data_IF_098558384905
#
_entry.id   IF_098558384905
#
_cell.length_a   1.000
_cell.length_b   1.000
_cell.length_c   1.000
_cell.angle_alpha   90.00
_cell.angle_beta   90.00
_cell.angle_gamma   90.00
#
_symmetry.space_group_name_H-M   'P 1'
#
loop_
_entity.id
_entity.type
_entity.pdbx_description
1 polymer ?
#
# COMPACT_ATOMS: atom_id res chain seq x y z
N UNK A 1 16.67 5.02 -37.37
CA UNK A 1 16.67 4.63 -35.36
C UNK A 1 17.80 5.36 -35.08
N UNK A 2 17.98 6.24 -34.05
CA UNK A 2 18.99 6.83 -33.43
C UNK A 2 19.38 5.74 -31.93
N UNK A 3 20.92 4.94 -32.18
CA UNK A 3 20.53 4.31 -30.92
C UNK A 3 20.83 5.04 -29.92
N UNK A 4 20.18 5.82 -29.71
CA UNK A 4 20.20 6.58 -28.46
C UNK A 4 18.64 6.19 -27.80
N UNK A 5 17.67 6.25 -28.53
CA UNK A 5 16.42 5.46 -28.63
C UNK A 5 16.48 3.83 -27.93
N UNK A 6 16.88 3.30 -28.66
CA UNK A 6 17.32 2.29 -28.22
C UNK A 6 18.06 1.70 -26.89
N UNK A 7 18.87 2.36 -26.20
CA UNK A 7 19.30 2.72 -25.06
C UNK A 7 18.19 3.13 -23.61
N UNK A 8 17.62 4.18 -24.28
CA UNK A 8 16.44 4.74 -23.47
C UNK A 8 15.61 3.63 -23.20
N UNK A 9 14.55 3.08 -24.33
CA UNK A 9 13.59 2.22 -24.42
C UNK A 9 14.23 0.35 -23.27
N UNK A 10 15.56 0.42 -23.74
CA UNK A 10 16.17 -0.81 -23.21
C UNK A 10 16.53 -0.60 -21.64
N UNK A 11 16.33 0.60 -20.88
CA UNK A 11 16.93 1.34 -19.89
C UNK A 11 16.36 -0.13 -19.06
N UNK A 12 17.09 -0.49 -17.87
CA UNK A 12 17.33 -2.06 -16.76
C UNK A 12 16.63 -0.75 -16.22
N UNK A 13 15.42 -1.30 -15.14
CA UNK A 13 14.67 -1.19 -14.34
C UNK A 13 15.53 -0.07 -13.32
N UNK A 14 15.61 0.83 -12.90
CA UNK A 14 16.77 1.99 -12.59
C UNK A 14 17.18 1.63 -11.36
N UNK A 15 15.72 0.83 -10.06
CA UNK A 15 16.20 0.69 -9.10
C UNK A 15 16.46 -0.72 -8.64
N UNK A 16 16.57 -1.59 -9.82
CA UNK A 16 16.97 -3.01 -9.81
C UNK A 16 18.11 -3.40 -8.70
N UNK A 17 18.66 -2.57 -8.40
CA UNK A 17 20.11 -3.08 -7.60
C UNK A 17 19.69 -3.80 -6.39
N UNK A 18 20.58 -5.16 -6.21
CA UNK A 18 20.71 -5.25 -4.84
C UNK A 18 22.00 -4.76 -3.90
N UNK A 19 22.05 -4.62 -3.18
CA UNK A 19 22.86 -4.16 -1.65
C UNK A 19 23.54 -5.28 -1.09
N UNK A 20 24.59 -5.15 -1.11
CA UNK A 20 25.38 -6.42 -0.49
C UNK A 20 25.41 -6.24 0.85
N UNK A 21 24.71 -6.58 2.25
CA UNK A 21 24.33 -6.25 3.49
C UNK A 21 24.29 -7.77 3.73
N UNK A 22 25.27 -8.17 4.84
CA UNK A 22 24.90 -9.13 5.52
C UNK A 22 24.15 -9.24 6.33
N UNK A 23 23.06 -10.35 6.36
CA UNK A 23 22.14 -10.52 6.65
C UNK A 23 21.68 -11.74 7.47
N UNK A 24 21.29 -11.36 9.12
CA UNK A 24 20.87 -13.20 9.63
C UNK A 24 19.28 -13.26 9.36
N UNK A 25 19.23 -14.65 8.57
CA UNK A 25 18.34 -14.83 7.89
C UNK A 25 17.67 -16.21 8.43
N UNK A 26 16.49 -16.53 8.84
CA UNK A 26 15.77 -17.59 9.81
C UNK A 26 15.70 -18.65 8.81
N UNK A 27 15.57 -19.90 8.56
CA UNK A 27 15.41 -21.17 8.29
C UNK A 27 14.18 -21.11 7.43
N UNK A 28 14.26 -21.19 6.02
CA UNK A 28 12.89 -21.41 5.41
C UNK A 28 11.68 -22.46 6.19
N UNK A 29 10.87 -22.28 5.76
CA UNK A 29 9.55 -22.80 6.27
C UNK A 29 8.69 -22.17 7.01
N UNK A 30 7.60 -22.76 7.29
CA UNK A 30 6.24 -21.99 7.96
C UNK A 30 6.32 -23.06 8.72
N UNK A 31 6.29 -22.89 10.30
CA UNK A 31 6.07 -23.74 11.84
C UNK A 31 6.02 -23.19 12.77
N UNK A 32 5.66 -23.97 13.61
CA UNK A 32 5.79 -23.01 15.25
C UNK A 32 6.76 -22.32 15.31
N UNK A 33 8.10 -23.36 15.32
CA UNK A 33 9.11 -23.21 15.90
C UNK A 33 10.11 -21.89 15.01
N UNK A 34 9.82 -21.79 13.53
CA UNK A 34 10.05 -20.52 13.35
C UNK A 34 9.07 -19.18 13.45
N UNK A 35 8.28 -19.88 14.08
CA UNK A 35 7.38 -18.51 14.80
C UNK A 35 7.96 -18.07 16.18
N UNK A 36 8.01 -19.00 17.54
CA UNK A 36 8.93 -18.88 18.18
C UNK A 36 9.98 -18.55 17.74
N UNK A 37 10.84 -19.15 17.01
CA UNK A 37 12.19 -17.87 16.58
C UNK A 37 12.25 -16.45 15.91
N UNK A 38 11.38 -16.14 15.59
CA UNK A 38 11.43 -14.89 15.57
C UNK A 38 10.88 -13.83 16.48
N UNK A 39 9.66 -14.83 17.18
CA UNK A 39 9.32 -13.75 18.75
C UNK A 39 10.90 -13.72 19.79
N UNK A 40 11.35 -15.24 20.05
CA UNK A 40 12.66 -15.13 20.45
C UNK A 40 13.72 -14.14 20.05
N UNK A 41 13.66 -13.84 18.54
CA UNK A 41 14.60 -13.13 18.48
C UNK A 41 14.69 -11.26 18.03
N UNK A 42 13.35 -11.21 18.07
CA UNK A 42 12.56 -9.69 18.70
C UNK A 42 12.33 -9.66 20.09
N UNK A 43 12.62 -10.27 21.20
CA UNK A 43 12.56 -10.56 22.61
C UNK A 43 11.25 -10.04 22.84
N UNK A 44 9.99 -10.65 21.77
CA UNK A 44 8.67 -10.18 22.47
C UNK A 44 7.95 -10.71 24.00
N UNK A 45 6.62 -9.73 24.32
CA UNK A 45 6.00 -10.20 25.19
C UNK A 45 5.33 -11.32 24.67
N UNK A 46 4.97 -12.31 25.81
CA UNK A 46 4.20 -13.97 25.86
C UNK A 46 3.16 -13.67 25.02
N UNK A 47 1.76 -12.56 25.56
CA UNK A 47 1.27 -12.32 24.68
C UNK A 47 0.83 -12.42 23.22
N UNK A 48 1.59 -11.72 22.60
CA UNK A 48 2.25 -11.38 20.89
C UNK A 48 2.89 -13.30 20.33
N UNK A 49 3.06 -13.39 21.24
CA UNK A 49 3.63 -15.21 20.75
C UNK A 49 2.35 -15.87 21.07
N UNK A 50 1.23 -15.59 21.58
CA UNK A 50 -0.14 -16.13 21.66
C UNK A 50 -0.64 -15.76 20.29
N UNK A 51 -0.85 -14.14 20.47
CA UNK A 51 -1.21 -13.80 19.29
C UNK A 51 -0.90 -14.30 17.80
N UNK A 52 0.67 -14.75 17.70
CA UNK A 52 0.90 -15.45 16.41
C UNK A 52 0.70 -16.72 16.14
N UNK A 53 1.02 -17.50 17.27
CA UNK A 53 0.49 -18.86 16.90
C UNK A 53 -1.00 -19.03 16.88
N UNK A 54 -2.09 -18.67 17.23
CA UNK A 54 -3.44 -18.51 17.10
C UNK A 54 -3.82 -17.98 15.58
N UNK A 55 -2.78 -17.00 15.23
CA UNK A 55 -3.28 -17.43 13.68
C UNK A 55 -2.46 -18.14 13.00
N UNK A 56 -1.67 -18.99 12.94
CA UNK A 56 -0.91 -19.87 12.30
C UNK A 56 -2.13 -21.37 12.53
N UNK A 57 -2.66 -21.58 13.37
CA UNK A 57 -3.55 -22.47 14.01
C UNK A 57 -5.03 -21.99 13.54
N UNK A 58 -5.17 -20.75 13.30
CA UNK A 58 -6.48 -20.80 12.26
C UNK A 58 -6.10 -20.59 10.57
N UNK A 59 -4.82 -20.38 10.23
CA UNK A 59 -4.43 -20.68 9.09
C UNK A 59 -4.23 -22.10 8.59
N UNK A 60 -3.55 -22.96 8.94
CA UNK A 60 -3.83 -23.86 9.01
C UNK A 60 -4.81 -25.10 8.50
N UNK A 61 -6.27 -24.31 8.83
CA UNK A 61 -7.57 -24.54 8.72
C UNK A 61 -8.62 -24.34 7.61
N UNK A 62 -7.76 -22.83 6.87
CA UNK A 62 -7.99 -22.66 6.04
C UNK A 62 -7.80 -22.74 4.77
N UNK A 63 -8.59 -22.34 3.45
CA UNK A 63 -8.37 -23.11 1.88
C UNK A 63 -7.94 -21.79 1.81
N UNK A 64 -6.92 -21.72 0.37
CA UNK A 64 -6.21 -20.54 -0.39
C UNK A 64 -8.03 -20.09 -1.64
N UNK A 65 -8.31 -18.78 -1.17
CA UNK A 65 -8.85 -18.74 -2.28
C UNK A 65 -8.85 -18.42 -3.73
N UNK A 66 -9.84 -19.24 -4.59
CA UNK A 66 -9.73 -19.26 -5.87
C UNK A 66 -10.49 -17.87 -6.62
N UNK A 67 -11.14 -17.79 -6.23
CA UNK A 67 -12.57 -16.33 -6.70
C UNK A 67 -11.54 -15.26 -7.03
N UNK A 68 -10.70 -14.59 -6.98
CA UNK A 68 -10.34 -13.07 -7.54
C UNK A 68 -9.77 -13.43 -9.11
N UNK A 69 -10.32 -12.76 -9.65
CA UNK A 69 -9.75 -12.72 -11.20
C UNK A 69 -8.27 -12.51 -11.73
N UNK A 70 -7.28 -12.93 -10.97
CA UNK A 70 -5.87 -13.39 -11.34
C UNK A 70 -5.63 -14.67 -11.42
N UNK A 71 -4.46 -15.00 -11.76
CA UNK A 71 -3.93 -16.07 -12.05
C UNK A 71 -2.18 -16.69 -11.35
N UNK A 72 -1.99 -16.80 -10.86
CA UNK A 72 -0.44 -17.59 -9.95
C UNK A 72 -0.26 -18.59 -9.91
N UNK A 73 1.07 -19.28 -10.12
CA UNK A 73 1.04 -20.93 -9.45
C UNK A 73 0.97 -20.77 -7.98
N UNK A 74 0.83 -21.90 -7.30
CA UNK A 74 0.61 -22.04 -6.00
C UNK A 74 1.76 -21.90 -5.25
N UNK A 75 1.79 -20.58 -4.09
CA UNK A 75 2.93 -20.33 -3.57
C UNK A 75 3.04 -21.63 -2.24
N UNK A 76 4.61 -21.81 -2.68
CA UNK A 76 5.40 -22.64 -1.69
C UNK A 76 5.60 -21.96 -0.68
N UNK A 77 5.07 -22.02 0.37
CA UNK A 77 5.08 -21.19 1.78
C UNK A 77 6.27 -21.85 2.79
N UNK A 78 7.20 -23.49 2.46
CA UNK A 78 7.76 -23.82 2.62
C UNK A 78 9.32 -23.17 2.46
N UNK A 79 9.56 -22.47 1.26
CA UNK A 79 10.38 -22.33 0.42
C UNK A 79 11.20 -20.77 0.72
N UNK A 80 9.89 -20.38 1.87
CA UNK A 80 10.14 -19.00 1.79
C UNK A 80 10.70 -18.76 2.93
N UNK A 81 11.41 -17.75 3.17
CA UNK A 81 12.36 -17.04 5.05
C UNK A 81 11.80 -15.98 5.04
N UNK A 82 10.89 -16.28 6.36
CA UNK A 82 9.86 -15.16 7.07
C UNK A 82 11.09 -13.99 7.83
N UNK A 83 11.77 -14.13 8.27
CA UNK A 83 12.40 -13.03 9.08
C UNK A 83 13.52 -13.17 7.85
N UNK A 84 14.58 -11.87 8.38
CA UNK A 84 15.40 -11.44 7.00
C UNK A 84 15.88 -10.07 8.35
N UNK A 85 16.93 -9.96 8.53
CA UNK A 85 17.25 -8.64 9.19
C UNK A 85 19.24 -8.16 9.26
N UNK A 86 19.63 -7.31 8.96
CA UNK A 86 21.11 -6.77 8.53
C UNK A 86 21.83 -6.88 9.82
N UNK A 87 22.72 -7.71 9.28
CA UNK A 87 23.34 -8.32 10.92
C UNK A 87 23.95 -7.04 11.79
N UNK A 88 23.72 -6.34 13.10
CA UNK A 88 23.90 -5.51 13.42
C UNK A 88 25.60 -5.15 13.66
N UNK A 89 26.18 -4.03 12.71
CA UNK A 89 27.09 -3.73 13.27
C UNK A 89 27.31 -2.45 14.36
N UNK A 90 27.44 -2.84 15.31
CA UNK A 90 27.17 -1.69 16.55
C UNK A 90 26.22 -0.62 16.99
N UNK A 91 25.70 -0.81 18.02
CA UNK A 91 24.88 0.33 18.28
C UNK A 91 25.25 2.00 17.86
N UNK A 92 24.63 1.86 16.52
CA UNK A 92 24.29 3.39 16.39
C UNK A 92 23.79 4.34 16.85
N UNK A 93 24.89 5.74 17.26
CA UNK A 93 24.27 6.69 17.93
C UNK A 93 23.78 8.28 17.35
N UNK A 94 24.03 7.97 15.93
CA UNK A 94 23.61 8.82 14.89
C UNK A 94 23.41 8.65 13.54
N UNK A 95 22.67 9.08 12.80
CA UNK A 95 22.55 9.38 11.09
C UNK A 95 24.00 8.96 10.54
N UNK A 96 24.96 9.58 11.39
CA UNK A 96 26.59 9.73 10.16
C UNK A 96 27.28 8.32 10.64
N UNK A 97 26.58 7.17 11.17
CA UNK A 97 27.10 6.13 11.66
C UNK A 97 26.55 4.76 10.48
N UNK A 98 25.50 5.20 9.40
CA UNK A 98 24.65 4.05 8.80
C UNK A 98 25.72 3.41 7.98
N UNK A 99 25.39 2.60 7.62
CA UNK A 99 25.91 1.94 6.32
C UNK A 99 26.06 2.74 5.13
N UNK A 100 27.65 3.40 4.42
CA UNK A 100 27.78 4.01 3.76
C UNK A 100 27.11 3.57 2.28
N UNK A 101 26.88 2.08 2.25
CA UNK A 101 26.04 1.40 1.08
C UNK A 101 24.69 1.67 1.34
N UNK A 102 24.17 1.58 2.29
CA UNK A 102 22.53 1.82 2.53
C UNK A 102 22.36 3.61 2.10
N UNK A 103 23.91 4.66 2.31
CA UNK A 103 23.57 5.30 2.53
C UNK A 103 23.51 6.23 0.88
N UNK A 104 24.60 5.18 -0.25
CA UNK A 104 24.35 5.89 -1.39
C UNK A 104 23.22 4.89 -2.19
N UNK A 105 22.51 3.84 -1.43
CA UNK A 105 21.54 3.14 -1.46
C UNK A 105 20.38 4.43 -1.64
N UNK A 106 20.15 4.90 -0.66
CA UNK A 106 19.08 6.09 -1.01
C UNK A 106 18.98 7.67 -2.03
N UNK A 107 20.65 7.79 -1.97
CA UNK A 107 20.94 8.78 -2.96
C UNK A 107 20.41 8.05 -4.62
N UNK A 108 20.55 7.01 -4.93
CA UNK A 108 20.43 6.42 -6.20
C UNK A 108 18.59 5.71 -6.30
N UNK A 109 18.29 6.02 -5.38
CA UNK A 109 16.93 5.68 -5.17
C UNK A 109 16.37 7.22 -5.04
N UNK A 110 16.93 8.00 -5.29
CA UNK A 110 16.49 9.76 -5.68
C UNK A 110 15.22 10.18 -4.35
N UNK A 111 15.77 9.61 -3.19
CA UNK A 111 14.77 10.13 -2.01
C UNK A 111 16.28 11.08 -1.25
N UNK A 112 15.87 11.98 -1.83
CA UNK A 112 16.82 13.40 -0.77
C UNK A 112 16.68 13.32 0.14
N UNK A 113 17.67 12.61 1.00
CA UNK A 113 17.59 12.75 2.43
C UNK A 113 17.61 13.95 2.81
N UNK A 114 18.59 14.62 2.32
CA UNK A 114 19.01 16.32 3.28
C UNK A 114 18.28 17.20 2.26
N UNK A 115 17.95 17.34 1.17
CA UNK A 115 17.46 18.53 0.93
C UNK A 115 15.63 18.43 0.59
N UNK A 116 14.92 17.62 0.46
CA UNK A 116 13.67 18.03 0.67
C UNK A 116 12.74 17.68 2.43
N UNK A 117 13.52 16.92 3.17
CA UNK A 117 12.95 16.99 4.88
C UNK A 117 13.42 18.34 5.50
N UNK A 118 14.04 19.39 5.15
CA UNK A 118 14.30 21.15 5.35
C UNK A 118 13.12 21.84 4.71
N UNK A 119 12.77 21.10 3.34
CA UNK A 119 11.83 21.94 2.54
C UNK A 119 10.53 21.94 2.64
N UNK A 120 9.94 20.32 3.37
CA UNK A 120 8.84 20.08 3.65
C UNK A 120 8.16 20.26 4.76
N UNK A 121 9.18 19.60 5.60
CA UNK A 121 8.26 19.45 7.16
C UNK A 121 8.22 17.86 7.36
N UNK A 122 8.38 17.04 6.29
CA UNK A 122 7.59 15.62 6.64
C UNK A 122 8.63 15.28 7.41
N UNK A 123 7.94 14.09 8.20
CA UNK A 123 8.91 12.77 9.44
C UNK A 123 8.98 11.79 8.17
N UNK A 124 10.34 11.22 8.42
CA UNK A 124 10.21 10.03 7.10
C UNK A 124 11.17 8.81 7.96
N UNK A 125 9.91 7.35 8.49
CA UNK A 125 11.06 6.16 8.93
C UNK A 125 10.55 5.71 7.98
N UNK A 126 12.36 4.90 7.26
CA UNK A 126 13.04 4.15 6.24
C UNK A 126 13.37 3.15 6.60
N UNK A 127 12.19 1.91 6.56
CA UNK A 127 12.39 0.62 7.10
C UNK A 127 13.21 -0.32 5.83
N UNK A 128 14.25 -0.90 6.34
CA UNK A 128 15.32 -1.75 5.33
C UNK A 128 15.04 -3.12 5.88
N UNK A 129 14.87 -3.99 4.93
CA UNK A 129 14.75 -5.57 5.51
C UNK A 129 14.57 -5.71 7.08
N UNK A 130 13.18 -5.69 7.57
CA UNK A 130 12.41 -6.05 8.66
C UNK A 130 13.12 -5.05 9.93
N UNK A 131 14.42 -3.81 9.71
CA UNK A 131 14.66 -2.73 10.80
C UNK A 131 14.52 -1.68 10.32
N UNK A 132 13.98 -0.98 11.16
CA UNK A 132 13.75 0.60 11.09
C UNK A 132 15.10 0.98 11.21
N UNK A 133 15.86 1.99 9.80
CA UNK A 133 17.14 2.40 9.78
C UNK A 133 17.36 4.13 10.23
N UNK A 134 16.41 4.75 10.38
CA UNK A 134 15.94 6.24 10.55
C UNK A 134 14.30 6.99 10.51
N UNK A 135 14.72 7.16 11.96
CA UNK A 135 12.88 8.07 11.84
C UNK A 135 13.52 9.72 12.28
N UNK A 136 13.24 10.10 11.49
CA UNK A 136 13.84 11.76 11.36
C UNK A 136 12.42 12.67 12.01
N UNK A 137 12.42 14.01 13.16
CA UNK A 137 11.91 14.42 13.65
C UNK A 137 11.08 13.63 14.92
N UNK A 138 11.82 13.00 15.38
CA UNK A 138 10.67 12.02 16.77
C UNK A 138 10.39 12.26 17.85
N UNK A 139 11.75 13.44 17.93
CA UNK A 139 11.51 14.45 19.73
C UNK A 139 10.48 15.61 18.95
N UNK A 140 10.34 15.95 17.55
CA UNK A 140 9.58 17.14 17.51
C UNK A 140 7.53 16.53 17.65
N UNK A 141 7.41 15.15 17.54
CA UNK A 141 6.68 14.13 17.50
C UNK A 141 6.34 14.38 19.20
N UNK A 142 7.08 13.66 19.71
CA UNK A 142 7.28 13.75 21.07
C UNK A 142 6.31 14.71 21.90
N UNK A 143 7.11 15.75 21.44
CA UNK A 143 7.06 16.90 21.91
C UNK A 143 5.16 17.63 22.30
N UNK A 144 4.28 16.75 21.24
CA UNK A 144 2.92 17.21 20.30
C UNK A 144 2.62 15.84 21.16
N UNK A 145 2.98 14.61 21.74
CA UNK A 145 2.60 13.62 22.33
C UNK A 145 2.34 12.39 21.00
N UNK A 146 2.93 12.71 20.12
CA UNK A 146 2.57 11.80 18.91
C UNK A 146 3.68 10.70 18.93
N UNK A 147 3.04 9.33 19.04
CA UNK A 147 4.29 8.07 18.83
C UNK A 147 4.20 7.79 17.59
N UNK A 148 5.34 7.75 16.76
CA UNK A 148 5.84 7.17 15.28
C UNK A 148 6.88 6.61 15.53
N UNK A 149 6.85 5.14 15.44
CA UNK A 149 8.15 4.38 15.38
C UNK A 149 7.78 2.99 14.67
N UNK A 150 8.78 2.05 14.88
CA UNK A 150 8.64 0.43 14.32
C UNK A 150 7.60 -0.06 14.95
N UNK A 151 6.81 -1.11 14.70
CA UNK A 151 5.74 -2.00 15.41
C UNK A 151 6.81 -2.33 16.32
N UNK A 152 7.85 -2.67 15.97
CA UNK A 152 8.65 -3.88 16.93
C UNK A 152 9.20 -2.60 17.80
N UNK A 153 9.76 -1.45 17.52
CA UNK A 153 9.77 -0.84 19.10
C UNK A 153 8.57 -0.36 19.75
N UNK A 154 7.01 -0.14 19.19
CA UNK A 154 6.45 -0.03 19.96
C UNK A 154 5.40 -1.38 21.09
N UNK A 155 5.79 -2.22 20.36
CA UNK A 155 5.31 -3.40 21.59
C UNK A 155 6.19 -3.17 22.65
N UNK A 156 7.79 -2.93 22.78
CA UNK A 156 8.54 -2.83 24.05
C UNK A 156 8.01 -1.36 24.93
N UNK A 157 7.97 -0.48 24.02
CA UNK A 157 7.88 0.98 24.65
C UNK A 157 6.37 1.61 24.97
N UNK A 158 5.15 0.38 24.43
CA UNK A 158 3.64 0.98 24.66
C UNK A 158 3.30 -0.97 24.88
N UNK A 159 3.67 -1.29 25.27
CA UNK A 159 2.80 -3.05 25.07
C UNK A 159 1.21 -2.84 25.24
N UNK A 160 0.85 -2.02 26.19
CA UNK A 160 -0.69 -2.25 26.45
C UNK A 160 -1.64 -0.91 25.38
N UNK A 161 -0.53 -0.67 25.08
CA UNK A 161 -1.43 0.37 23.90
C UNK A 161 -1.67 -0.49 22.13
N UNK A 162 -0.69 -1.35 21.94
CA UNK A 162 -0.42 -2.00 20.90
C UNK A 162 -1.37 -2.88 21.07
N UNK A 163 -1.10 -3.85 22.34
CA UNK A 163 -2.41 -4.85 22.79
C UNK A 163 -3.85 -4.37 22.83
N UNK A 164 -4.46 -3.37 22.87
CA UNK A 164 -5.34 -2.88 23.04
C UNK A 164 -5.92 -2.78 21.36
N UNK A 165 -5.12 -2.81 20.67
CA UNK A 165 -5.88 -2.09 19.28
C UNK A 165 -5.57 -3.46 18.25
N UNK A 166 -4.13 -3.75 18.42
CA UNK A 166 -3.53 -5.07 17.35
C UNK A 166 -4.73 -6.29 17.39
N UNK A 167 -5.09 -6.27 15.86
CA UNK A 167 -5.86 -7.35 15.56
C UNK A 167 -7.28 -6.60 15.83
N UNK A 168 -7.47 -5.72 16.76
CA UNK A 168 -9.00 -5.19 16.43
C UNK A 168 -10.27 -4.70 15.08
N UNK A 169 -9.07 -4.70 13.95
CA UNK A 169 -10.36 -4.53 12.93
C UNK A 169 -9.64 -5.38 12.13
N UNK A 170 -8.29 -5.79 11.69
CA UNK A 170 -8.12 -6.98 11.00
C UNK A 170 -7.98 -8.26 11.99
N UNK A 171 -8.76 -9.24 12.60
CA UNK A 171 -8.27 -10.30 13.27
C UNK A 171 -7.78 -11.27 12.56
N UNK A 172 -7.09 -12.02 13.76
CA UNK A 172 -5.74 -12.78 13.39
C UNK A 172 -6.40 -14.38 12.04
N UNK A 173 -8.11 -14.83 12.18
CA UNK A 173 -8.73 -15.21 11.29
C UNK A 173 -9.35 -14.23 10.31
N UNK A 174 -8.62 -13.19 10.02
CA UNK A 174 -9.90 -12.60 8.97
C UNK A 174 -9.58 -12.61 7.47
N UNK A 175 -8.56 -13.21 6.97
CA UNK A 175 -8.77 -14.13 5.57
C UNK A 175 -7.32 -14.99 5.87
N UNK A 176 -7.27 -15.81 4.37
CA UNK A 176 -6.02 -16.35 4.45
C UNK A 176 -4.60 -16.14 4.38
N UNK A 177 -4.49 -14.54 3.80
CA UNK A 177 -3.38 -13.80 3.82
C UNK A 177 -2.50 -13.16 4.82
N UNK A 178 -4.02 -12.52 5.63
CA UNK A 178 -4.06 -11.69 6.83
C UNK A 178 -3.44 -12.52 8.32
N UNK A 179 -4.14 -13.83 8.04
CA UNK A 179 -3.69 -15.05 9.14
C UNK A 179 -2.31 -15.21 9.45
N UNK A 180 -1.85 -15.58 7.71
CA UNK A 180 -0.49 -15.79 7.23
C UNK A 180 0.23 -14.40 8.13
N UNK A 181 0.33 -13.15 7.61
CA UNK A 181 1.37 -11.78 7.98
C UNK A 181 0.99 -11.82 9.47
N UNK A 182 -0.66 -12.16 10.08
CA UNK A 182 -0.37 -12.58 11.78
C UNK A 182 0.54 -13.04 12.43
N UNK A 183 0.55 -14.71 11.65
CA UNK A 183 1.90 -15.31 12.70
C UNK A 183 3.12 -14.81 12.47
N UNK A 184 3.61 -14.54 10.60
CA UNK A 184 4.60 -14.21 11.07
C UNK A 184 5.40 -12.91 10.67
N UNK A 185 4.46 -11.57 10.97
CA UNK A 185 4.62 -10.05 10.50
C UNK A 185 5.89 -10.11 11.27
N UNK A 186 7.15 -9.72 10.48
CA UNK A 186 8.39 -8.92 11.48
C UNK A 186 8.09 -7.48 11.57
N UNK A 187 7.49 -6.99 10.51
CA UNK A 187 7.55 -5.27 9.88
C UNK A 187 6.72 -4.73 9.79
N UNK A 188 7.04 -3.44 10.00
CA UNK A 188 5.49 -2.13 9.97
C UNK A 188 5.67 -1.13 10.88
N UNK A 189 4.94 -0.36 10.92
CA UNK A 189 5.07 0.95 11.88
C UNK A 189 3.41 0.99 12.38
N UNK A 190 3.88 1.69 13.22
CA UNK A 190 2.82 2.20 15.14
C UNK A 190 2.95 3.45 14.82
N UNK A 191 1.72 4.33 14.43
CA UNK A 191 1.26 5.51 14.87
C UNK A 191 0.15 6.09 15.83
N UNK A 192 0.42 6.47 17.05
CA UNK A 192 -0.54 7.10 17.60
C UNK A 192 -0.49 8.16 17.78
N UNK A 193 -1.91 9.15 17.44
CA UNK A 193 -2.18 10.32 17.50
C UNK A 193 -2.55 10.73 18.96
N UNK A 194 -2.55 11.71 19.81
CA UNK A 194 -3.52 11.77 20.92
C UNK A 194 -4.39 12.56 20.65
N UNK A 195 -5.28 12.90 21.98
CA UNK A 195 -6.62 13.44 22.08
C UNK A 195 -6.59 15.25 21.66
N UNK A 196 -7.34 15.89 20.45
CA UNK A 196 -6.97 17.14 20.17
C UNK A 196 -5.98 17.60 19.68
N UNK A 197 -5.10 16.48 19.00
CA UNK A 197 -3.69 16.79 18.54
C UNK A 197 -3.74 16.64 16.80
N UNK A 198 -3.72 18.01 16.13
CA UNK A 198 -3.63 17.67 14.76
C UNK A 198 -1.89 17.25 14.75
N UNK A 199 -1.39 16.50 13.89
CA UNK A 199 0.40 15.93 13.21
C UNK A 199 0.62 17.62 12.75
N UNK A 200 1.93 17.83 12.91
CA UNK A 200 1.78 19.32 12.52
C UNK A 200 2.75 18.67 10.86
N UNK A 201 2.97 17.92 10.67
CA UNK A 201 3.38 17.53 9.48
C UNK A 201 2.88 16.12 9.07
N UNK A 202 2.95 15.95 7.84
CA UNK A 202 2.90 14.22 6.94
C UNK A 202 4.19 13.39 7.74
N UNK A 203 3.24 12.23 7.87
CA UNK A 203 4.12 10.88 8.12
C UNK A 203 4.55 10.25 7.64
N UNK A 204 5.70 9.59 6.90
CA UNK A 204 5.82 8.99 5.78
C UNK A 204 6.55 8.25 6.19
N UNK A 205 6.38 6.40 5.84
CA UNK A 205 7.23 5.35 5.68
C UNK A 205 7.71 4.69 4.13
N UNK A 206 8.83 4.26 4.33
CA UNK A 206 9.38 4.03 3.03
C UNK A 206 10.15 2.48 3.23
N UNK A 207 9.34 1.41 2.32
CA UNK A 207 9.64 0.25 2.28
C UNK A 207 10.54 -0.13 1.45
N UNK A 208 11.40 -1.02 1.37
CA UNK A 208 12.26 -1.72 0.65
C UNK A 208 12.70 -3.02 1.08
N UNK A 209 12.36 -3.71 -0.34
CA UNK A 209 12.84 -5.24 0.00
C UNK A 209 14.54 -5.57 -0.35
N UNK A 210 15.18 -6.18 0.20
CA UNK A 210 16.85 -6.42 -0.25
C UNK A 210 16.70 -7.82 -0.99
N UNK A 211 16.41 -8.35 -0.04
CA UNK A 211 17.13 -10.03 0.46
C UNK A 211 16.31 -11.06 -0.91
N UNK A 212 16.53 -11.55 -1.88
CA UNK A 212 15.87 -12.65 -2.41
C UNK A 212 15.38 -13.90 -1.64
N UNK A 213 14.54 -13.75 -2.12
CA UNK A 213 13.78 -15.37 -1.16
C UNK A 213 12.77 -15.44 -0.33
N UNK A 214 13.41 -13.97 0.62
CA UNK A 214 12.59 -13.33 1.02
C UNK A 214 10.91 -13.06 1.38
N UNK A 215 10.31 -13.54 2.22
CA UNK A 215 8.63 -13.11 1.96
C UNK A 215 8.45 -11.20 2.98
N UNK A 216 7.74 -10.75 2.36
CA UNK A 216 7.96 -9.25 3.31
C UNK A 216 6.22 -9.60 3.99
N UNK A 217 6.52 -9.48 4.88
CA UNK A 217 5.53 -9.69 5.99
C UNK A 217 5.39 -8.48 6.68
N UNK A 218 4.51 -7.24 6.80
CA UNK A 218 4.23 -5.95 7.29
C UNK A 218 3.12 -5.57 8.03
N UNK A 219 3.03 -5.31 9.13
CA UNK A 219 2.29 -4.39 9.96
C UNK A 219 1.81 -3.29 10.64
N UNK A 220 0.79 -2.22 9.66
CA UNK A 220 0.90 -1.15 10.10
C UNK A 220 -0.49 -1.13 11.38
N UNK A 221 -0.22 -0.06 12.20
CA UNK A 221 -1.22 0.35 13.59
C UNK A 221 -1.21 1.49 13.43
N UNK A 222 -2.69 2.32 12.74
CA UNK A 222 -2.65 3.74 12.98
C UNK A 222 -3.69 3.83 13.83
N UNK A 223 -3.43 4.57 14.85
CA UNK A 223 -5.09 5.26 16.05
C UNK A 223 -5.03 6.93 16.13
N UNK A 224 -5.95 7.33 15.78
CA UNK A 224 -6.40 8.92 15.59
C UNK A 224 -7.26 9.05 17.12
N UNK A 225 -6.75 9.44 17.85
CA UNK A 225 -7.94 9.51 19.02
C UNK A 225 -8.82 10.73 18.49
N UNK A 226 -9.85 11.25 19.67
CA UNK A 226 -10.48 11.98 19.74
C UNK A 226 -10.22 13.35 19.04
N UNK A 227 -10.71 14.12 18.28
CA UNK A 227 -10.47 15.41 17.76
C UNK A 227 -9.19 15.40 16.81
N UNK A 228 -8.10 14.42 16.93
CA UNK A 228 -7.11 14.38 16.20
C UNK A 228 -6.94 13.95 14.67
N UNK A 229 -5.91 13.98 14.26
CA UNK A 229 -5.46 14.53 12.78
C UNK A 229 -4.43 13.83 12.24
N UNK A 230 -4.26 12.91 11.42
CA UNK A 230 -3.23 12.47 10.90
C UNK A 230 -3.07 11.99 9.29
N UNK A 231 -2.39 12.66 8.69
CA UNK A 231 -1.78 11.99 6.95
C UNK A 231 -0.54 11.49 6.92
N UNK A 232 -0.99 10.02 6.19
CA UNK A 232 0.20 8.96 6.61
C UNK A 232 0.71 8.94 5.03
N UNK A 233 1.79 8.58 4.32
CA UNK A 233 2.29 8.24 3.45
C UNK A 233 2.78 6.44 3.68
N UNK A 234 2.43 6.04 2.73
CA UNK A 234 3.42 4.61 2.54
C UNK A 234 3.87 4.49 1.05
N UNK A 235 5.64 4.64 0.91
CA UNK A 235 5.75 4.45 -0.32
C UNK A 235 6.59 2.59 -0.57
N UNK A 236 6.77 2.22 -1.10
CA UNK A 236 7.42 1.14 -1.94
C UNK A 236 8.27 1.08 -3.04
N UNK A 237 9.19 0.57 -3.31
CA UNK A 237 10.23 0.11 -4.10
C UNK A 237 10.88 -1.47 -3.83
N UNK A 238 10.84 -2.06 -4.92
CA UNK A 238 11.38 -3.00 -4.30
C UNK A 238 12.91 -3.16 -5.90
N UNK A 239 13.92 -3.92 -5.56
CA UNK A 239 15.06 -4.86 -6.77
C UNK A 239 14.36 -5.64 -7.65
N UNK A 240 15.08 -5.43 -8.61
CA UNK A 240 14.77 -7.04 -10.14
C UNK A 240 15.50 -8.31 -9.29
N UNK A 241 14.40 -8.79 -9.32
CA UNK A 241 14.26 -10.28 -9.09
C UNK A 241 13.32 -11.44 -9.85
N UNK A 242 14.54 -12.41 -10.50
CA UNK A 242 13.59 -13.09 -11.05
C UNK A 242 13.06 -13.92 -10.28
N UNK A 243 13.36 -14.21 -9.75
CA UNK A 243 11.69 -14.93 -8.88
C UNK A 243 10.68 -14.00 -8.10
N UNK A 244 9.70 -15.33 -8.20
CA UNK A 244 8.42 -14.45 -7.29
C UNK A 244 8.62 -13.83 -5.75
N UNK A 245 8.07 -12.61 -5.49
CA UNK A 245 8.03 -12.73 -4.13
C UNK A 245 6.59 -12.33 -3.48
N UNK A 246 6.48 -12.76 -2.71
CA UNK A 246 5.29 -12.40 -1.74
C UNK A 246 5.36 -11.18 -0.61
N UNK A 247 5.15 -10.03 -0.99
CA UNK A 247 4.68 -9.08 -0.44
C UNK A 247 2.90 -9.29 0.40
N UNK A 248 2.81 -9.55 1.51
CA UNK A 248 1.74 -9.48 2.72
C UNK A 248 1.54 -8.83 3.37
N UNK A 249 0.84 -7.54 3.33
CA UNK A 249 0.84 -6.46 4.42
C UNK A 249 -0.37 -6.25 5.11
N UNK A 250 -0.69 -6.01 6.72
CA UNK A 250 -2.04 -5.82 6.70
C UNK A 250 -2.09 -4.57 7.64
N UNK A 251 -2.90 -3.60 6.97
CA UNK A 251 -3.19 -2.02 7.79
C UNK A 251 -4.16 -2.25 8.42
N UNK A 252 -4.39 -1.51 9.75
CA UNK A 252 -5.16 -1.24 10.70
C UNK A 252 -5.60 -0.04 11.08
N UNK A 253 -6.31 1.06 10.68
CA UNK A 253 -6.49 2.61 10.92
C UNK A 253 -8.04 2.19 12.01
N UNK A 254 -8.16 3.02 12.88
CA UNK A 254 -8.86 3.50 13.73
C UNK A 254 -9.41 4.99 14.23
N UNK A 255 -9.94 5.46 14.00
CA UNK A 255 -10.56 6.80 13.60
C UNK A 255 -11.74 6.82 14.88
N UNK A 256 -11.19 7.52 16.48
CA UNK A 256 -12.47 7.59 17.13
C UNK A 256 -13.44 9.41 16.64
N UNK A 257 -13.65 9.81 17.58
CA UNK A 257 -14.71 11.26 17.69
C UNK A 257 -13.83 12.15 16.97
N UNK A 258 -14.28 12.29 16.02
CA UNK A 258 -13.84 13.67 15.47
C UNK A 258 -12.45 13.78 14.70
N UNK A 259 -12.16 12.29 14.64
CA UNK A 259 -10.69 12.12 13.97
C UNK A 259 -10.79 12.44 12.24
N UNK A 260 -9.18 12.51 12.12
CA UNK A 260 -9.33 12.56 10.82
C UNK A 260 -8.00 11.90 10.28
N UNK A 261 -7.96 10.62 9.38
CA UNK A 261 -6.88 9.71 9.25
C UNK A 261 -6.95 10.07 7.81
N UNK A 262 -5.89 10.67 6.98
CA UNK A 262 -5.53 10.31 5.45
C UNK A 262 -4.25 9.34 5.15
N UNK A 263 -4.66 8.36 4.97
CA UNK A 263 -3.93 7.26 4.20
C UNK A 263 -3.58 7.30 2.89
N UNK A 264 -2.35 7.50 2.44
CA UNK A 264 -1.72 7.60 1.37
C UNK A 264 -0.86 6.76 0.64
N UNK A 265 -0.96 5.79 -0.24
CA UNK A 265 0.22 4.44 -0.49
C UNK A 265 0.68 5.09 -2.56
N UNK A 266 1.95 4.91 -2.32
CA UNK A 266 2.20 5.29 -3.54
C UNK A 266 3.17 3.91 -3.89
N UNK A 267 3.25 3.01 -4.55
CA UNK A 267 3.63 1.63 -5.00
C UNK A 267 4.49 1.68 -6.12
N UNK A 268 6.22 1.69 -6.33
CA UNK A 268 6.45 0.85 -7.57
C UNK A 268 7.41 -0.16 -7.48
N UNK A 269 6.35 -1.25 -7.38
CA UNK A 269 7.26 -2.46 -7.41
C UNK A 269 8.00 -2.89 -9.19
N UNK A 270 9.06 -4.17 -8.94
CA UNK A 270 9.05 -4.67 -10.26
C UNK A 270 8.33 -5.88 -10.55
N UNK A 271 7.57 -5.61 -11.88
CA UNK A 271 6.48 -6.25 -12.56
C UNK A 271 6.70 -7.61 -13.59
N UNK A 272 8.19 -7.90 -13.29
CA UNK A 272 8.62 -9.26 -13.75
C UNK A 272 9.08 -8.75 -15.48
N UNK A 273 9.88 -9.59 -16.22
CA UNK A 273 9.86 -8.75 -17.41
C UNK A 273 8.77 -8.36 -18.48
N UNK A 274 9.18 -8.31 -19.59
CA UNK A 274 8.02 -8.30 -20.71
C UNK A 274 7.17 -9.87 -21.17
N UNK A 275 7.69 -10.67 -20.78
CA UNK A 275 6.97 -12.04 -20.58
C UNK A 275 6.39 -12.33 -19.51
N UNK A 276 6.45 -11.84 -18.36
CA UNK A 276 5.50 -12.00 -17.42
C UNK A 276 6.73 -12.69 -16.42
N UNK A 277 7.99 -12.92 -16.59
CA UNK A 277 8.64 -14.28 -15.24
C UNK A 277 9.27 -12.91 -14.31
N UNK A 278 9.11 -13.65 -13.37
CA UNK A 278 9.28 -12.59 -11.77
C UNK A 278 8.16 -11.42 -11.42
N UNK A 279 8.83 -10.80 -10.73
CA UNK A 279 8.18 -9.94 -10.20
C UNK A 279 7.32 -10.04 -8.64
N UNK A 280 6.65 -9.26 -8.37
CA UNK A 280 5.93 -9.39 -6.91
C UNK A 280 4.20 -9.94 -6.77
N UNK A 281 4.29 -10.38 -6.16
CA UNK A 281 2.90 -10.86 -5.52
C UNK A 281 2.21 -10.19 -4.13
N UNK A 282 1.68 -8.81 -4.48
CA UNK A 282 0.79 -7.84 -3.86
C UNK A 282 -0.20 -8.54 -3.41
N UNK A 283 -0.62 -8.78 -1.90
CA UNK A 283 -1.55 -9.59 -1.40
C UNK A 283 -2.07 -9.05 -0.06
N UNK A 284 -2.53 -7.86 -0.24
CA UNK A 284 -2.70 -6.77 1.06
C UNK A 284 -4.05 -6.51 1.82
N UNK A 285 -4.67 -6.48 3.32
CA UNK A 285 -5.27 -6.03 4.13
C UNK A 285 -5.05 -4.92 4.85
N UNK A 286 -5.99 -4.06 3.73
CA UNK A 286 -6.13 -2.99 4.56
C UNK A 286 -7.48 -2.47 5.05
N UNK A 287 -7.85 -1.94 6.15
CA UNK A 287 -9.17 -1.29 6.84
C UNK A 287 -9.11 -0.46 7.93
N UNK A 288 -9.80 0.06 8.18
CA UNK A 288 -10.30 1.49 8.80
C UNK A 288 -11.53 1.27 9.26
N UNK A 289 -11.59 1.45 10.98
CA UNK A 289 -12.55 1.67 11.36
C UNK A 289 -12.50 3.26 11.82
N UNK A 290 -13.78 3.64 11.04
CA UNK A 290 -14.52 4.57 11.62
C UNK A 290 -15.36 4.62 12.64
N UNK A 291 -14.53 4.42 14.31
CA UNK A 291 -15.51 4.28 14.84
C UNK A 291 -16.66 5.27 15.85
N UNK A 292 -15.70 6.38 15.35
CA UNK A 292 -16.13 7.81 16.04
C UNK A 292 -17.01 8.49 15.38
N UNK A 293 -17.96 9.39 16.15
CA UNK A 293 -19.04 10.51 15.67
C UNK A 293 -18.13 11.04 14.68
N UNK A 294 -18.49 11.87 13.42
CA UNK A 294 -17.85 12.17 12.60
C UNK A 294 -16.46 12.08 12.56
N UNK A 295 -16.35 10.64 12.94
CA UNK A 295 -14.73 10.32 12.24
C UNK A 295 -14.58 10.23 10.71
N UNK A 296 -13.45 10.53 10.09
CA UNK A 296 -12.82 10.67 8.91
C UNK A 296 -11.60 9.52 8.14
N UNK A 297 -12.04 8.48 7.64
CA UNK A 297 -11.14 8.01 6.88
C UNK A 297 -10.88 7.99 5.62
N UNK A 298 -9.84 8.64 4.66
CA UNK A 298 -9.44 9.02 3.13
C UNK A 298 -8.53 7.73 3.15
N UNK A 299 -8.93 6.97 1.89
CA UNK A 299 -7.75 6.36 1.36
C UNK A 299 -7.06 6.69 -0.19
N UNK A 300 -6.19 6.67 -0.33
CA UNK A 300 -5.61 7.22 -1.44
C UNK A 300 -4.31 6.23 -2.22
N UNK A 301 -4.42 6.37 -3.39
CA UNK A 301 -3.36 4.80 -3.73
C UNK A 301 -3.23 5.56 -5.40
N UNK A 302 -1.57 5.09 -5.43
CA UNK A 302 -1.57 4.87 -6.95
C UNK A 302 -0.23 3.76 -6.89
N UNK A 303 -0.91 2.77 -8.06
CA UNK A 303 -0.42 1.48 -8.05
C UNK A 303 0.04 1.54 -9.60
N UNK A 304 1.61 0.79 -9.09
CA UNK A 304 2.13 0.31 -10.52
C UNK A 304 3.23 -0.79 -9.78
N UNK A 305 3.35 -1.79 -10.99
CA UNK A 305 4.65 -2.53 -11.03
C UNK A 305 4.60 -3.59 -9.86
N UNK A 306 3.73 -4.59 -9.73
CA UNK A 306 3.21 -5.74 -9.60
C UNK A 306 2.85 -6.65 -10.40
N UNK A 307 3.17 -7.97 -10.71
CA UNK A 307 3.19 -9.05 -11.14
C UNK A 307 1.36 -9.49 -10.94
N UNK A 308 1.23 -9.40 -9.41
CA UNK A 308 0.01 -9.54 -9.35
C UNK A 308 -0.65 -8.46 -7.82
N UNK A 309 -1.63 -7.94 -8.22
CA UNK A 309 -1.77 -7.47 -7.38
C UNK A 309 -3.54 -7.36 -6.78
N UNK A 310 -3.51 -7.80 -5.49
CA UNK A 310 -4.77 -7.95 -5.02
C UNK A 310 -5.14 -7.16 -3.53
N UNK A 311 -6.03 -6.38 -3.53
CA UNK A 311 -6.34 -5.44 -2.64
C UNK A 311 -7.66 -5.22 -2.20
N UNK A 312 -8.13 -4.62 -1.10
CA UNK A 312 -9.38 -3.61 -1.02
C UNK A 312 -9.49 -3.64 0.29
N UNK A 313 -8.78 -1.88 0.19
CA UNK A 313 -9.00 -0.87 1.54
C UNK A 313 -10.26 -0.90 1.87
N UNK A 314 -10.59 -1.03 3.10
CA UNK A 314 -12.34 -1.01 3.27
C UNK A 314 -12.27 -0.08 4.77
N UNK A 315 -13.65 0.57 4.68
CA UNK A 315 -13.83 1.63 5.52
C UNK A 315 -15.04 0.93 6.45
N UNK A 316 -15.16 0.90 7.70
CA UNK A 316 -16.41 0.22 8.71
C UNK A 316 -16.47 1.62 8.89
N UNK A 317 -17.76 2.37 8.69
CA UNK A 317 -18.63 3.33 9.22
C UNK A 317 -19.32 3.27 10.06
N UNK A 318 -18.60 2.83 11.44
CA UNK A 318 -19.41 2.53 12.67
C UNK A 318 -20.31 3.92 13.34
N UNK A 319 -19.12 5.05 13.06
CA UNK A 319 -19.65 6.08 14.16
C UNK A 319 -21.02 7.01 13.19
N UNK A 320 -21.91 7.74 14.55
CA UNK A 320 -22.83 8.58 13.27
C UNK A 320 -22.10 9.58 12.47
N UNK A 321 -22.43 9.85 11.05
CA UNK A 321 -22.11 11.13 10.68
C UNK A 321 -20.45 10.85 10.21
N UNK A 322 -20.09 9.71 10.38
CA UNK A 322 -18.63 9.18 9.96
C UNK A 322 -18.39 8.89 7.96
N UNK A 323 -17.39 9.27 7.88
CA UNK A 323 -16.94 9.62 6.76
C UNK A 323 -15.86 8.36 6.37
N UNK A 324 -15.97 7.75 4.84
CA UNK A 324 -15.21 7.19 4.05
C UNK A 324 -15.19 7.52 3.07
N UNK A 325 -13.57 7.72 2.63
CA UNK A 325 -13.29 7.95 1.33
C UNK A 325 -12.43 6.71 0.57
N UNK A 326 -12.08 6.84 -0.59
CA UNK A 326 -11.50 5.79 -1.50
C UNK A 326 -10.87 6.39 -2.73
N UNK A 327 -9.36 6.97 -3.15
CA UNK A 327 -9.40 7.52 -4.32
C UNK A 327 -7.94 6.38 -4.82
N UNK A 328 -8.27 6.21 -6.02
CA UNK A 328 -7.41 5.02 -6.58
C UNK A 328 -7.08 5.03 -8.02
N UNK A 329 -5.54 5.22 -8.52
CA UNK A 329 -5.35 4.80 -9.53
C UNK A 329 -4.31 3.13 -9.53
N UNK A 330 -5.21 2.99 -10.67
CA UNK A 330 -4.12 1.39 -10.98
C UNK A 330 -3.62 1.12 -12.47
N UNK A 331 -3.05 0.81 -12.46
CA UNK A 331 -2.05 0.67 -13.80
C UNK A 331 -1.40 -0.47 -14.14
N UNK A 332 -1.69 -1.40 -15.19
CA UNK A 332 -1.53 -2.57 -15.42
C UNK A 332 -1.34 -2.28 -16.58
N UNK A 333 0.37 -3.18 -17.25
CA UNK A 333 1.09 -3.35 -18.14
C UNK A 333 1.68 -4.37 -18.80
N UNK A 334 2.04 -5.19 -19.79
CA UNK A 334 2.65 -6.33 -19.97
C UNK A 334 1.87 -7.59 -19.74
N UNK A 335 2.05 -8.27 -18.60
CA UNK A 335 1.24 -9.51 -18.07
C UNK A 335 0.68 -9.01 -16.61
N UNK A 336 1.17 -8.18 -16.31
CA UNK A 336 0.28 -7.82 -15.15
C UNK A 336 -1.04 -8.34 -14.89
N UNK A 337 -1.52 -8.37 -13.62
CA UNK A 337 -2.45 -8.57 -13.12
C UNK A 337 -3.46 -7.96 -11.84
N UNK A 338 -4.51 -7.05 -12.15
CA UNK A 338 -4.82 -6.67 -10.52
C UNK A 338 -6.00 -7.11 -10.03
N UNK A 339 -6.76 -7.47 -9.29
CA UNK A 339 -7.78 -7.23 -8.60
C UNK A 339 -8.42 -6.32 -7.28
N UNK A 340 -8.79 -5.22 -7.34
CA UNK A 340 -8.02 -4.26 -6.66
C UNK A 340 -9.78 -3.29 -6.59
N UNK A 341 -9.79 -2.93 -5.01
CA UNK A 341 -10.95 -2.01 -5.10
C UNK A 341 -10.97 -1.78 -3.94
N UNK A 342 -12.52 -1.65 -3.08
CA UNK A 342 -12.58 -0.91 -1.98
C UNK A 342 -14.25 -1.42 -1.27
N UNK A 343 -13.93 -1.73 0.39
CA UNK A 343 -15.70 -2.08 0.52
C UNK A 343 -15.67 -0.76 1.91
N UNK A 344 -16.49 -0.41 1.64
CA UNK A 344 -17.69 0.88 2.22
C UNK A 344 -18.52 0.02 2.89
N UNK A 345 -18.49 -0.20 4.06
CA UNK A 345 -19.61 -0.82 5.09
C UNK A 345 -20.15 0.26 6.14
N UNK A 346 -21.77 0.96 5.50
CA UNK A 346 -22.45 1.63 6.16
C UNK A 346 -22.87 1.22 7.45
N UNK A 347 -22.74 1.48 8.72
CA UNK A 347 -23.58 0.88 9.83
C UNK A 347 -24.01 2.02 10.53
N UNK A 348 -23.75 3.41 10.54
CA UNK A 348 -23.74 4.39 11.66
C UNK A 348 -24.87 5.00 10.93
N UNK A 349 -25.54 6.10 11.56
CA UNK A 349 -26.39 6.90 11.00
C UNK A 349 -25.83 7.79 10.35
N UNK A 350 -26.29 8.56 9.47
CA UNK A 350 -25.70 9.82 8.19
C UNK A 350 -24.60 9.20 7.78
N UNK A 351 -23.89 8.18 7.52
CA UNK A 351 -22.59 7.72 7.09
C UNK A 351 -22.38 8.50 5.63
N UNK A 352 -21.47 8.67 5.20
CA UNK A 352 -21.34 9.05 3.59
C UNK A 352 -19.90 8.29 3.75
N UNK A 353 -19.80 7.71 2.19
CA UNK A 353 -18.30 7.38 1.23
C UNK A 353 -18.55 7.80 0.00
N UNK A 354 -17.44 8.10 -0.60
CA UNK A 354 -17.32 8.28 -1.98
C UNK A 354 -16.36 7.77 -2.50
N UNK A 355 -16.31 7.00 -3.30
CA UNK A 355 -15.31 5.87 -4.24
C UNK A 355 -14.85 6.72 -5.64
N UNK A 356 -13.21 6.75 -6.11
CA UNK A 356 -13.47 7.30 -7.23
C UNK A 356 -12.16 6.09 -7.67
N UNK A 357 -12.44 5.38 -8.57
CA UNK A 357 -11.57 4.34 -9.08
C UNK A 357 -11.62 4.89 -10.86
N UNK A 358 -10.07 4.94 -10.66
CA UNK A 358 -9.30 4.56 -12.17
C UNK A 358 -8.12 3.94 -12.65
N UNK A 359 -8.92 3.02 -13.38
CA UNK A 359 -8.16 2.25 -13.99
C UNK A 359 -7.50 2.14 -15.12
N UNK A 360 -6.00 1.45 -15.65
CA UNK A 360 -5.56 2.13 -16.67
C UNK A 360 -4.87 0.71 -17.15
N UNK A 361 -5.27 0.01 -18.30
CA UNK A 361 -4.83 -1.50 -18.72
C UNK A 361 -3.94 -0.85 -20.36
N UNK A 362 -3.01 -1.70 -20.42
CA UNK A 362 -2.18 -2.03 -21.40
C UNK A 362 -1.09 -3.02 -21.49
N UNK A 363 -0.97 -3.50 -22.98
CA UNK A 363 0.10 -4.51 -23.41
C UNK A 363 -1.07 -5.49 -23.51
N UNK A 364 -0.57 -6.29 -22.60
CA UNK A 364 -1.86 -8.11 -22.28
C UNK A 364 -2.14 -8.06 -21.13
N UNK A 365 -2.15 -6.88 -20.41
CA UNK A 365 -2.63 -7.08 -19.22
C UNK A 365 -3.71 -7.35 -18.92
N UNK A 366 -4.35 -7.64 -17.47
CA UNK A 366 -5.38 -7.79 -17.04
C UNK A 366 -6.07 -6.92 -15.46
N UNK A 367 -6.95 -5.77 -15.59
CA UNK A 367 -6.92 -4.69 -14.66
C UNK A 367 -8.42 -5.20 -14.40
N UNK A 368 -8.72 -5.64 -13.32
CA UNK A 368 -9.81 -5.93 -12.07
C UNK A 368 -10.51 -4.65 -11.39
N UNK A 369 -11.33 -4.10 -11.50
CA UNK A 369 -11.87 -3.32 -9.86
C UNK A 369 -13.24 -4.11 -9.36
N UNK A 370 -13.26 -4.22 -8.41
CA UNK A 370 -13.87 -5.17 -7.48
C UNK A 370 -14.60 -3.95 -6.20
N UNK A 371 -15.60 -3.74 -5.90
CA UNK A 371 -16.47 -2.83 -5.17
C UNK A 371 -17.17 -3.58 -4.28
N UNK A 372 -17.31 -3.00 -2.78
CA UNK A 372 -18.40 -3.45 -1.84
C UNK A 372 -19.20 -2.42 -1.60
N UNK A 373 -20.31 -1.72 -1.46
CA UNK A 373 -21.25 -1.13 -0.48
C UNK A 373 -22.05 -1.36 -0.16
N UNK A 374 -21.83 -1.55 1.11
CA UNK A 374 -23.37 -2.49 1.92
C UNK A 374 -23.92 -1.10 2.96
N UNK A 375 -24.81 -1.00 3.16
CA UNK A 375 -25.32 -0.41 3.86
C UNK A 375 -26.83 -1.28 4.60
N UNK A 376 -26.18 -1.14 6.19
CA UNK A 376 -26.68 -2.21 7.46
C UNK A 376 -28.34 -1.26 7.43
N UNK A 377 -29.00 -2.12 8.12
CA UNK A 377 -31.06 -1.73 8.49
C UNK A 377 -30.42 -0.62 9.51
N UNK A 378 -29.10 -0.27 9.84
CA UNK A 378 -29.26 0.77 10.98
C UNK A 378 -28.36 2.17 10.68
N UNK A 379 -28.33 1.74 9.27
CA UNK A 379 -27.47 2.76 8.86
C UNK A 379 -28.66 4.92 7.99
N UNK A 380 -29.29 4.67 8.73
CA UNK A 380 -30.86 5.72 8.05
C UNK A 380 -29.34 6.90 7.47
N UNK A 381 -29.89 7.70 6.42
CA UNK A 381 -29.68 8.57 5.93
C UNK A 381 -28.42 8.48 5.48
N UNK A 382 -28.12 6.86 5.19
CA UNK A 382 -26.36 6.68 5.11
C UNK A 382 -26.39 7.41 3.22
N UNK A 383 -25.27 8.20 2.29
CA UNK A 383 -24.96 8.56 1.60
C UNK A 383 -23.86 7.59 1.19
N UNK A 384 -23.75 7.21 -0.49
CA UNK A 384 -22.89 6.82 -1.42
C UNK A 384 -22.58 7.55 -2.23
N UNK A 385 -21.43 7.66 -3.10
CA UNK A 385 -21.36 8.00 -4.57
C UNK A 385 -19.74 7.31 -5.08
N UNK A 386 -20.20 6.34 -6.00
CA UNK A 386 -19.08 5.47 -6.54
C UNK A 386 -18.66 5.50 -8.04
N UNK A 387 -17.73 6.14 -8.38
CA UNK A 387 -17.15 6.33 -10.19
C UNK A 387 -15.76 5.38 -10.28
N UNK A 388 -16.18 4.61 -11.28
CA UNK A 388 -15.68 3.67 -11.62
C UNK A 388 -14.81 4.09 -13.31
N UNK A 389 -14.28 4.74 -13.60
CA UNK A 389 -12.91 4.64 -14.81
C UNK A 389 -12.64 3.87 -14.94
N UNK A 390 -12.53 3.15 -16.58
CA UNK A 390 -11.20 2.45 -17.27
C UNK A 390 -11.08 2.94 -18.11
N UNK A 391 -9.38 2.72 -18.32
CA UNK A 391 -9.10 3.25 -20.01
C UNK A 391 -8.28 2.10 -20.28
N UNK A 392 -8.44 1.81 -21.63
CA UNK A 392 -7.56 0.88 -22.36
C UNK A 392 -6.56 1.12 -23.59
N UNK A 393 -5.34 1.17 -23.51
CA UNK A 393 -4.62 1.41 -24.15
C UNK A 393 -3.89 0.20 -25.07
N UNK A 394 -4.59 0.00 -26.27
CA UNK A 394 -4.19 -0.89 -27.10
C UNK A 394 -5.67 -1.83 -27.72
N UNK A 395 -5.18 -2.71 -27.87
CA UNK A 395 -6.91 -4.36 -28.11
C UNK A 395 -6.49 -5.62 -27.47
N UNK A 396 -5.44 -5.69 -26.77
CA UNK A 396 -4.93 -6.49 -26.19
C UNK A 396 -5.18 -6.81 -24.65
N UNK A 397 -5.41 -5.40 -24.03
CA UNK A 397 -5.80 -5.79 -22.72
C UNK A 397 -7.09 -5.48 -22.08
N UNK A 398 -7.05 -6.25 -21.15
CA UNK A 398 -8.48 -6.76 -20.47
C UNK A 398 -8.66 -5.03 -19.42
N UNK A 399 -10.31 -4.56 -19.10
CA UNK A 399 -10.29 -4.28 -17.69
C UNK A 399 -11.79 -4.59 -17.58
N UNK A 400 -11.83 -4.75 -16.18
CA UNK A 400 -13.34 -5.02 -15.54
C UNK A 400 -14.13 -4.81 -14.41
N UNK A 401 -15.03 -4.24 -14.40
CA UNK A 401 -15.71 -3.74 -13.00
C UNK A 401 -16.78 -4.26 -12.22
N UNK A 402 -16.43 -5.32 -11.15
CA UNK A 402 -17.41 -5.93 -10.61
C UNK A 402 -17.71 -5.21 -9.42
N UNK A 403 -19.15 -4.74 -9.13
CA UNK A 403 -19.89 -3.55 -8.26
C UNK A 403 -20.37 -4.76 -7.33
N UNK A 404 -20.49 -4.49 -6.10
CA UNK A 404 -21.35 -5.01 -5.50
C UNK A 404 -22.05 -3.76 -4.78
N UNK A 405 -23.29 -3.93 -4.84
CA UNK A 405 -24.16 -3.35 -4.09
C UNK A 405 -25.38 -3.57 -2.84
N UNK A 406 -25.22 -3.96 -1.77
CA UNK A 406 -26.26 -4.44 -0.92
C UNK A 406 -26.94 -3.58 0.17
N UNK A 407 -28.00 -3.02 -0.13
CA UNK A 407 -28.56 -1.56 0.32
C UNK A 407 -29.53 -2.09 1.07
N UNK A 408 -29.50 -2.79 2.30
CA UNK A 408 -30.66 -2.86 3.67
C UNK A 408 -31.60 -1.77 4.57
N UNK A 409 -31.48 -0.90 4.29
CA UNK A 409 -32.18 0.14 4.48
C UNK A 409 -32.84 1.50 3.39
N UNK A 410 -33.86 1.94 3.58
CA UNK A 410 -34.67 2.35 2.56
C UNK A 410 -34.38 4.16 2.61
N UNK A 411 -33.96 4.59 3.42
CA UNK A 411 -33.49 5.85 3.22
C UNK A 411 -32.23 6.07 3.04
N UNK A 412 -31.47 5.56 2.72
CA UNK A 412 -30.13 5.25 2.27
C UNK A 412 -30.09 6.22 0.55
N UNK A 413 -29.19 6.29 -0.04
CA UNK A 413 -28.72 7.16 -0.96
C UNK A 413 -27.71 6.74 -1.72
N UNK A 414 -27.71 5.77 -2.86
CA UNK A 414 -26.44 5.17 -3.47
C UNK A 414 -26.33 5.26 -5.06
N UNK A 415 -25.34 5.96 -4.99
CA UNK A 415 -24.96 6.21 -6.84
C UNK A 415 -23.83 5.38 -7.22
N UNK A 416 -23.68 4.30 -8.24
CA UNK A 416 -22.57 4.13 -8.97
C UNK A 416 -22.66 4.27 -10.00
N UNK A 417 -21.49 4.75 -10.64
CA UNK A 417 -21.40 4.96 -12.15
C UNK A 417 -19.71 4.34 -12.21
N UNK A 418 -19.80 3.95 -13.76
CA UNK A 418 -18.80 3.17 -14.68
C UNK A 418 -18.80 3.18 -15.93
N UNK A 419 -17.67 3.81 -16.43
CA UNK A 419 -17.18 4.66 -17.84
C UNK A 419 -16.10 3.83 -18.29
N UNK A 420 -16.11 3.22 -19.43
CA UNK A 420 -14.77 3.02 -20.35
C UNK A 420 -14.56 3.80 -21.10
N UNK A 421 -13.18 4.33 -21.29
CA UNK A 421 -12.68 5.60 -22.23
C UNK A 421 -11.29 4.39 -23.31
N UNK A 422 -11.01 4.57 -24.19
CA UNK A 422 -10.33 4.27 -24.86
C UNK A 422 -9.56 5.88 -25.84
N UNK A 423 -8.09 5.62 -25.88
CA UNK A 423 -7.21 6.64 -26.24
C UNK A 423 -7.72 6.50 -27.56
N UNK A 424 -8.16 7.47 -28.22
CA UNK A 424 -8.42 7.48 -29.77
C UNK A 424 -7.46 8.18 -30.77
N UNK A 425 -7.19 7.79 -31.90
CA UNK A 425 -6.33 8.05 -32.82
C UNK A 425 -6.37 9.42 -33.21
N UNK A 426 -7.77 10.07 -33.18
CA UNK A 426 -8.44 11.90 -33.41
C UNK A 426 -7.37 12.15 -32.29
N UNK A 427 -7.16 11.87 -31.12
CA UNK A 427 -7.04 12.86 -29.80
C UNK A 427 -5.61 12.81 -30.17
N UNK A 428 -4.60 11.73 -30.62
CA UNK A 428 -3.09 11.53 -30.75
C UNK A 428 -3.01 12.36 -31.71
N UNK A 429 -3.95 11.93 -33.18
CA UNK A 429 -3.69 12.94 -34.15
C UNK A 429 -3.55 14.59 -33.93
N UNK A 430 -4.32 14.78 -32.97
CA UNK A 430 -4.30 16.55 -32.88
C UNK A 430 -3.53 16.86 -31.91
N UNK A 431 -2.36 15.89 -31.20
CA UNK A 431 -1.34 16.39 -30.55
C UNK A 431 -0.85 16.31 -31.45
N UNK A 432 -0.38 15.80 -32.16
CA UNK A 432 0.61 15.06 -33.40
C UNK A 432 0.98 16.33 -34.00
N UNK A 433 -0.53 17.03 -34.53
CA UNK A 433 -0.88 17.92 -35.10
C UNK A 433 0.12 19.33 -34.42
N UNK A 434 0.23 19.52 -33.46
CA UNK A 434 0.59 20.79 -32.44
C UNK A 434 2.14 20.22 -32.06
N UNK A 435 2.76 19.43 -33.01
CA UNK A 435 4.17 18.85 -32.93
C UNK A 435 4.65 18.23 -31.31
N UNK A 436 3.46 17.76 -30.66
CA UNK A 436 3.51 17.05 -29.19
C UNK A 436 3.89 15.17 -29.51
N UNK A 437 4.94 14.90 -29.18
CA UNK A 437 5.08 13.40 -29.80
C UNK A 437 3.98 12.26 -29.11
N UNK A 438 3.19 11.22 -29.84
CA UNK A 438 2.75 10.15 -28.93
C UNK A 438 3.04 9.52 -27.48
N UNK A 439 3.69 9.67 -27.01
CA UNK A 439 4.23 9.08 -25.61
C UNK A 439 3.56 10.06 -25.09
N UNK A 440 4.19 11.42 -25.29
CA UNK A 440 3.85 12.82 -24.22
C UNK A 440 2.52 13.11 -24.25
N UNK A 441 1.61 12.86 -25.75
CA UNK A 441 -0.01 12.50 -25.78
C UNK A 441 -0.46 11.95 -24.89
N UNK A 442 0.11 10.87 -24.79
CA UNK A 442 -0.73 9.65 -23.57
C UNK A 442 -0.75 10.01 -22.60
N UNK A 443 0.70 10.26 -22.07
CA UNK A 443 1.18 10.99 -20.50
C UNK A 443 -0.15 12.02 -20.56
N UNK A 444 -0.01 13.09 -20.79
CA UNK A 444 -1.09 14.15 -20.71
C UNK A 444 -2.51 13.84 -20.84
N UNK A 445 -3.27 12.64 -21.84
CA UNK A 445 -4.52 12.37 -21.52
C UNK A 445 -4.49 11.45 -20.35
N UNK A 446 -3.51 10.74 -19.95
CA UNK A 446 -3.93 10.07 -18.35
C UNK A 446 -3.71 10.65 -16.94
N UNK A 447 -2.68 11.79 -17.28
CA UNK A 447 -2.88 12.81 -16.33
C UNK A 447 -3.87 13.65 -15.86
N UNK A 448 -4.68 13.90 -17.16
CA UNK A 448 -6.02 14.49 -17.16
C UNK A 448 -7.03 13.45 -16.76
N UNK A 449 -7.03 12.06 -16.71
CA UNK A 449 -7.79 11.13 -16.43
C UNK A 449 -7.52 10.48 -15.42
N UNK A 450 -6.13 11.04 -14.43
CA UNK A 450 -6.13 10.59 -12.81
C UNK A 450 -6.15 12.14 -11.84
N UNK A 451 -6.60 13.22 -12.72
CA UNK A 451 -6.54 14.36 -11.97
C UNK A 451 -7.25 14.39 -10.58
N UNK A 452 -8.65 14.00 -10.71
CA UNK A 452 -9.49 13.66 -9.26
C UNK A 452 -8.51 13.09 -8.10
N UNK A 453 -7.90 11.97 -8.47
CA UNK A 453 -6.99 11.05 -7.56
C UNK A 453 -5.88 11.89 -7.22
N UNK A 454 -5.11 12.42 -8.05
CA UNK A 454 -3.92 13.07 -8.21
C UNK A 454 -4.16 14.46 -7.01
N UNK A 455 -5.39 15.17 -6.96
CA UNK A 455 -5.53 16.26 -6.15
C UNK A 455 -5.74 16.10 -4.60
N UNK A 456 -6.46 14.05 -4.70
CA UNK A 456 -5.81 14.44 -3.50
C UNK A 456 -4.44 13.50 -2.49
N UNK A 457 -3.72 13.70 -3.48
CA UNK A 457 -2.10 13.06 -3.22
C UNK A 457 -1.84 14.75 -2.37
N UNK A 458 -0.83 14.67 -1.09
CA UNK A 458 0.06 15.79 -1.12
C UNK A 458 1.07 16.48 -2.21
N UNK A 459 1.26 17.69 -2.64
CA UNK A 459 1.37 17.76 -3.69
C UNK A 459 2.86 17.27 -4.31
N UNK A 460 3.78 17.03 -3.61
CA UNK A 460 5.51 16.35 -3.66
C UNK A 460 5.05 14.68 -4.49
N UNK A 461 4.16 14.30 -3.69
CA UNK A 461 3.47 12.90 -3.98
C UNK A 461 3.06 12.61 -5.66
N UNK A 462 1.97 14.01 -5.92
CA UNK A 462 1.01 13.67 -6.97
C UNK A 462 2.54 14.40 -7.93
N UNK A 463 3.52 15.23 -7.91
CA UNK A 463 4.33 14.98 -9.05
C UNK A 463 5.24 13.47 -9.66
N UNK A 464 5.76 13.27 -8.27
CA UNK A 464 6.22 11.67 -8.50
C UNK A 464 5.64 10.89 -8.86
N UNK A 465 3.92 10.30 -8.85
CA UNK A 465 3.00 9.61 -9.12
C UNK A 465 2.96 9.99 -10.91
N UNK A 466 3.02 11.43 -11.09
CA UNK A 466 2.81 11.31 -12.23
C UNK A 466 4.05 11.12 -13.16
N UNK A 467 5.25 11.45 -12.72
CA UNK A 467 5.95 10.63 -13.40
C UNK A 467 6.26 9.48 -13.59
N UNK A 468 6.15 8.43 -12.61
CA UNK A 468 6.57 7.04 -12.37
C UNK A 468 5.39 6.78 -13.24
N UNK A 469 4.36 7.16 -13.44
CA UNK A 469 3.33 7.27 -15.02
C UNK A 469 3.59 6.54 -16.30
N UNK A 470 4.09 8.00 -15.88
CA UNK A 470 4.90 8.14 -17.54
C UNK A 470 5.96 7.12 -17.88
N UNK A 471 6.66 6.89 -16.98
CA UNK A 471 8.10 5.93 -17.53
C UNK A 471 6.94 4.74 -17.69
N UNK A 472 6.24 4.08 -17.01
CA UNK A 472 5.25 2.81 -17.41
C UNK A 472 4.76 2.73 -18.47
N UNK A 473 4.21 3.47 -18.97
CA UNK A 473 3.68 3.46 -20.03
C UNK A 473 4.23 3.92 -21.73
N UNK A 474 5.72 4.52 -21.28
CA UNK A 474 6.16 4.63 -22.63
C UNK A 474 6.77 3.06 -22.93
N UNK A 475 6.88 3.12 -24.68
CA UNK A 475 7.00 1.79 -25.43
C UNK A 475 5.47 1.18 -24.88
N UNK A 476 5.01 1.42 -24.03
CA UNK A 476 3.32 0.66 -24.51
C UNK A 476 1.97 1.09 -25.69
N UNK A 477 2.55 2.09 -26.49
CA UNK A 477 1.72 2.84 -27.31
C UNK A 477 2.50 2.03 -28.57
N UNK A 478 2.18 1.07 -29.36
CA UNK A 478 3.28 0.50 -30.41
C UNK A 478 2.55 -1.37 -30.27
#
# INVERSE_FOLDING_TARGET
>A
MSAVLQNLVNQPYKHGFVTEIESDVAPKGLNEDIIRLISTKKNEPAWLLDFRLKAYQQWLKMEEPAWPNVKYPQIDFQAISYYAAPKPKKKLNSMDEVDPELLRTFEKLGVPMHERAALAGVAVDVIFDSVSVATTYKQKLAEVGIIFCSISEAVHAYPELVKQYLGTVVPVGDNYYAALNSAVFTDGTFCFIPKGVKCPMDLSTYFRINTEGSGQFERTLIVAEEGSSVSYLEGCTAPRFDTNQLHAAVVELIALDNADIKYSTVQNWYAGDEKGVGGIYNFVTKRGLAKGVNSRISWTQVETGSAITWKYPSCILQGESSVGEFYSVAVTNNYQQADTGTKMIHIGKNTRSTIVSKGISAGHSNNSYRGLVRIAPTASGARNYSQCDSMLIGDQCGAHTFPYIQVRNQNAKVEHEASTSKIGEDQLFYFAQRGIGNEEAVSMIINGFCKDVFQQLPMEFAVEATKLLGFKLEGSVG
#
